data_IF_185441937017
#
_entry.id   IF_185441937017
#
_cell.length_a   1.000
_cell.length_b   1.000
_cell.length_c   1.000
_cell.angle_alpha   90.00
_cell.angle_beta   90.00
_cell.angle_gamma   90.00
#
_symmetry.space_group_name_H-M   'P 1'
#
loop_
_entity.id
_entity.type
_entity.pdbx_description
1 polymer ?
#
# COMPACT_ATOMS: atom_id res chain seq x y z
N UNK A 1 -37.51 -6.08 4.57
CA UNK A 1 -37.33 -6.92 3.34
C UNK A 1 -36.95 -6.27 2.29
N UNK A 2 -35.43 -5.87 2.70
CA UNK A 2 -34.45 -5.31 2.14
C UNK A 2 -33.71 -5.79 0.21
N UNK A 3 -34.37 -5.96 -0.77
CA UNK A 3 -34.12 -6.12 -2.36
C UNK A 3 -33.08 -5.96 -2.28
N UNK A 4 -31.80 -6.92 -2.55
CA UNK A 4 -30.79 -6.21 -2.82
C UNK A 4 -30.87 -6.80 -4.78
N UNK A 5 -30.46 -5.45 -5.39
CA UNK A 5 -30.59 -5.50 -6.67
C UNK A 5 -29.12 -5.86 -7.28
N UNK A 6 -29.12 -6.46 -7.93
CA UNK A 6 -27.28 -7.23 -8.58
C UNK A 6 -27.17 -5.94 -9.50
N UNK A 7 -25.93 -5.80 -9.08
CA UNK A 7 -25.01 -5.06 -10.00
C UNK A 7 -23.81 -5.85 -10.24
N UNK A 8 -23.95 -6.34 -11.63
CA UNK A 8 -23.30 -7.00 -12.75
C UNK A 8 -22.22 -5.58 -12.99
N UNK A 9 -20.95 -5.98 -12.67
CA UNK A 9 -19.71 -5.00 -13.31
C UNK A 9 -18.43 -6.10 -13.76
N UNK A 10 -18.23 -6.66 -14.93
CA UNK A 10 -17.39 -7.30 -15.49
C UNK A 10 -16.40 -6.55 -15.64
N UNK A 11 -15.31 -6.82 -15.02
CA UNK A 11 -13.79 -7.51 -15.69
C UNK A 11 -13.00 -8.08 -14.91
N UNK A 12 -13.47 -9.42 -14.22
CA UNK A 12 -12.21 -10.10 -13.39
C UNK A 12 -11.54 -10.74 -14.28
N UNK A 13 -10.26 -10.14 -14.87
CA UNK A 13 -9.17 -10.65 -14.49
C UNK A 13 -8.97 -11.15 -13.43
N UNK A 14 -9.10 -12.37 -13.41
CA UNK A 14 -8.62 -13.28 -12.71
C UNK A 14 -7.04 -13.74 -12.98
N UNK A 15 -6.54 -12.98 -12.59
CA UNK A 15 -4.66 -13.05 -12.63
C UNK A 15 -4.69 -13.90 -11.59
N UNK A 16 -4.05 -15.13 -11.16
CA UNK A 16 -3.99 -16.07 -10.28
C UNK A 16 -3.00 -15.70 -9.52
N UNK A 17 -3.05 -15.13 -8.47
CA UNK A 17 -2.22 -14.24 -7.48
C UNK A 17 -0.96 -15.52 -6.98
N UNK A 18 -0.11 -15.16 -7.04
CA UNK A 18 1.34 -15.74 -6.22
C UNK A 18 0.92 -15.27 -5.21
N UNK A 19 1.36 -16.11 -4.29
CA UNK A 19 1.58 -15.50 -3.04
C UNK A 19 2.61 -14.79 -2.45
N UNK A 20 2.42 -13.63 -1.61
CA UNK A 20 3.50 -12.82 -1.22
C UNK A 20 4.48 -12.69 -0.58
N UNK A 21 5.13 -14.15 -0.72
CA UNK A 21 6.14 -15.35 -0.11
C UNK A 21 7.92 -15.16 -0.85
N UNK A 22 7.47 -14.99 -2.10
CA UNK A 22 9.19 -15.41 -2.91
C UNK A 22 8.97 -14.00 -4.15
N UNK A 23 8.66 -12.30 -3.70
CA UNK A 23 8.59 -11.51 -4.13
C UNK A 23 10.25 -11.50 -5.18
N UNK A 24 10.86 -11.91 -6.16
CA UNK A 24 12.29 -12.11 -5.88
C UNK A 24 13.05 -10.91 -5.83
N UNK A 25 14.88 -10.64 -5.58
CA UNK A 25 14.94 -9.65 -5.38
C UNK A 25 15.20 -8.13 -6.05
N UNK A 26 15.50 -8.85 -7.28
CA UNK A 26 15.42 -8.19 -8.62
C UNK A 26 14.14 -7.45 -8.31
N UNK A 27 12.77 -8.17 -8.01
CA UNK A 27 11.41 -7.09 -8.54
C UNK A 27 11.13 -6.12 -7.66
N UNK A 28 11.37 -6.23 -6.56
CA UNK A 28 11.56 -5.28 -5.38
C UNK A 28 12.35 -4.21 -5.54
N UNK A 29 13.55 -4.34 -5.75
CA UNK A 29 14.56 -3.36 -6.32
C UNK A 29 13.89 -2.68 -7.30
N UNK A 30 13.49 -2.97 -8.43
CA UNK A 30 12.93 -2.52 -9.15
C UNK A 30 11.72 -1.49 -9.39
N UNK A 31 10.55 -2.05 -7.92
CA UNK A 31 9.47 -1.37 -7.82
C UNK A 31 9.78 -0.40 -6.65
N UNK A 32 10.35 -0.67 -5.89
CA UNK A 32 11.35 0.10 -5.18
C UNK A 32 12.15 1.89 -5.86
N UNK A 33 12.81 1.71 -7.05
CA UNK A 33 13.02 2.70 -7.71
C UNK A 33 12.14 3.67 -8.79
N UNK A 34 11.32 2.62 -9.20
CA UNK A 34 10.12 2.89 -9.64
C UNK A 34 8.94 4.03 -9.01
N UNK A 35 8.98 3.78 -7.68
CA UNK A 35 7.57 4.19 -7.06
C UNK A 35 8.32 5.30 -6.14
N UNK A 36 9.91 5.40 -5.92
CA UNK A 36 10.68 6.24 -5.20
C UNK A 36 10.78 7.37 -6.60
N UNK A 37 11.22 7.15 -7.68
CA UNK A 37 10.94 8.53 -8.72
C UNK A 37 9.48 8.82 -8.69
N UNK A 38 8.45 8.12 -9.14
CA UNK A 38 7.33 8.69 -8.86
C UNK A 38 6.37 9.78 -7.65
N UNK A 39 7.54 8.70 -6.21
CA UNK A 39 7.30 9.45 -5.15
C UNK A 39 8.09 11.39 -5.13
N UNK A 40 9.21 11.15 -5.85
CA UNK A 40 9.69 12.49 -5.78
C UNK A 40 8.71 13.84 -7.00
N UNK A 41 8.47 13.34 -8.14
CA UNK A 41 8.10 14.10 -8.71
C UNK A 41 6.66 14.44 -7.91
N UNK A 42 5.95 13.67 -7.45
CA UNK A 42 4.77 13.92 -6.85
C UNK A 42 4.52 15.17 -5.68
N UNK A 43 6.06 14.45 -4.63
CA UNK A 43 6.84 15.76 -3.46
C UNK A 43 6.79 17.20 -4.13
N UNK A 44 7.66 17.18 -5.74
CA UNK A 44 7.62 18.42 -6.53
C UNK A 44 6.22 19.22 -6.65
N UNK A 45 5.40 18.23 -7.15
CA UNK A 45 3.96 18.23 -7.89
C UNK A 45 2.78 19.04 -6.55
N UNK A 46 3.22 18.92 -5.34
CA UNK A 46 2.40 19.14 -4.48
C UNK A 46 2.57 19.86 -3.31
N UNK A 47 3.88 20.26 -4.05
CA UNK A 47 5.10 21.63 -3.05
C UNK A 47 5.07 21.29 -1.31
N UNK A 48 5.54 19.62 -1.26
CA UNK A 48 5.70 18.88 0.34
C UNK A 48 7.26 18.53 -0.01
N UNK A 49 8.02 18.91 0.71
CA UNK A 49 9.07 18.17 1.09
C UNK A 49 9.15 16.79 2.21
N UNK A 50 9.08 15.74 1.72
CA UNK A 50 9.09 14.85 3.13
C UNK A 50 10.29 14.31 3.19
N UNK A 51 10.54 14.23 4.86
CA UNK A 51 11.67 13.70 5.26
C UNK A 51 12.12 12.36 4.61
N UNK A 52 13.83 12.19 4.37
CA UNK A 52 13.98 10.70 3.77
C UNK A 52 13.32 9.66 4.51
N UNK A 53 13.10 9.50 5.72
CA UNK A 53 12.99 8.65 6.90
C UNK A 53 10.99 8.43 6.34
N UNK A 54 10.56 9.09 5.55
CA UNK A 54 9.11 9.35 5.49
C UNK A 54 8.90 8.30 3.98
N UNK A 55 10.04 9.02 3.37
CA UNK A 55 9.91 9.14 1.64
C UNK A 55 9.87 7.65 1.52
N UNK A 56 10.99 7.08 2.48
CA UNK A 56 11.31 5.32 2.43
C UNK A 56 10.80 4.40 2.54
N UNK A 57 9.82 5.05 3.49
CA UNK A 57 8.54 4.09 4.40
C UNK A 57 7.41 4.52 3.46
N UNK A 58 6.94 5.76 2.51
CA UNK A 58 6.16 5.62 2.06
C UNK A 58 6.54 4.88 0.73
N UNK A 59 7.60 4.71 -0.24
CA UNK A 59 8.36 3.68 -1.45
C UNK A 59 7.61 2.23 -0.33
N UNK A 60 8.04 1.65 0.92
CA UNK A 60 7.73 0.59 1.50
C UNK A 60 6.11 0.13 1.36
N UNK A 61 5.37 1.35 1.42
CA UNK A 61 3.69 0.87 1.50
C UNK A 61 3.35 0.96 0.59
N UNK A 62 4.04 1.11 -0.63
CA UNK A 62 3.59 1.58 -2.40
C UNK A 62 3.78 0.20 -2.67
N UNK A 63 4.95 -0.42 -2.53
CA UNK A 63 5.77 -1.56 -2.63
C UNK A 63 4.69 -2.92 -2.18
N UNK A 64 4.78 -2.59 -0.96
CA UNK A 64 4.12 -3.61 -0.25
C UNK A 64 2.22 -3.74 -0.76
N UNK A 65 1.20 -2.82 -1.36
CA UNK A 65 0.30 -2.62 -1.24
C UNK A 65 -0.11 -2.74 -3.02
N UNK A 66 0.78 -2.70 -3.97
CA UNK A 66 0.68 -2.37 -5.01
C UNK A 66 -0.55 -3.13 -5.37
N UNK A 67 -0.90 -4.23 -5.34
CA UNK A 67 -1.67 -5.53 -5.74
C UNK A 67 -2.50 -6.28 -5.24
N UNK A 68 -2.61 -5.40 -3.82
CA UNK A 68 -3.96 -5.56 -2.93
C UNK A 68 -4.60 -5.34 -2.98
N UNK A 69 -6.02 -5.93 -3.16
CA UNK A 69 -7.37 -5.51 -3.04
C UNK A 69 -7.71 -5.16 -1.88
N UNK A 70 -8.08 -4.09 -1.33
CA UNK A 70 -7.80 -3.15 0.38
C UNK A 70 -8.75 -3.69 0.86
N UNK A 71 -8.93 -4.30 1.60
CA UNK A 71 -9.71 -5.33 3.05
C UNK A 71 -11.51 -5.08 2.74
N UNK A 72 -11.75 -6.28 3.02
CA UNK A 72 -13.10 -7.17 3.13
C UNK A 72 -13.83 -6.42 4.53
N UNK A 73 -12.27 -5.95 5.52
CA UNK A 73 -13.14 -5.69 7.01
C UNK A 73 -12.41 -4.52 7.63
N UNK A 74 -13.87 -4.16 8.11
CA UNK A 74 -14.63 -2.45 8.42
C UNK A 74 -13.23 -2.50 9.57
N UNK A 75 -11.93 -1.46 9.04
CA UNK A 75 -11.00 -1.36 9.93
C UNK A 75 -10.80 -0.98 11.69
N UNK A 76 -12.16 0.34 11.76
CA UNK A 76 -12.40 -0.31 12.97
C UNK A 76 -12.63 -1.31 13.75
N UNK A 77 -12.84 -2.43 13.40
CA UNK A 77 -12.97 -3.69 13.84
C UNK A 77 -11.25 -4.37 14.22
N UNK A 78 -10.84 -3.98 13.72
CA UNK A 78 -9.50 -4.45 13.51
C UNK A 78 -8.17 -3.85 14.10
N UNK A 79 -8.48 -2.15 14.20
CA UNK A 79 -8.02 -1.51 15.17
C UNK A 79 -8.50 -2.06 16.76
N UNK A 80 -9.94 -2.41 17.03
CA UNK A 80 -10.31 -2.91 18.19
C UNK A 80 -9.53 -4.04 18.37
N UNK A 81 -9.47 -5.34 17.80
CA UNK A 81 -9.08 -5.85 17.60
C UNK A 81 -7.77 -6.29 18.20
N UNK A 82 -6.83 -5.38 17.15
CA UNK A 82 -5.36 -5.21 17.45
C UNK A 82 -5.43 -4.30 18.94
N UNK A 83 -5.80 -3.48 19.86
CA UNK A 83 -5.90 -3.05 20.72
C UNK A 83 -6.10 -4.03 21.76
N UNK A 84 -6.56 -5.12 21.51
CA UNK A 84 -7.40 -6.15 22.55
C UNK A 84 -5.78 -7.58 22.71
N UNK A 85 -5.17 -7.17 21.35
CA UNK A 85 -3.87 -8.07 21.50
C UNK A 85 -2.22 -7.25 21.93
N UNK A 86 -1.63 -7.57 23.17
CA UNK A 86 -0.79 -7.11 23.84
C UNK A 86 0.58 -7.64 23.44
N UNK A 87 0.90 -8.65 22.40
CA UNK A 87 1.60 -9.31 22.07
C UNK A 87 2.17 -9.12 20.80
N UNK A 88 1.34 -9.07 19.74
CA UNK A 88 1.49 -8.78 18.35
C UNK A 88 0.74 -7.59 17.28
N UNK A 89 0.46 -6.35 18.66
CA UNK A 89 -0.54 -5.44 18.16
C UNK A 89 0.33 -4.24 16.92
N UNK A 90 1.88 -4.42 17.12
CA UNK A 90 2.34 -2.97 16.66
C UNK A 90 2.27 -2.89 14.95
N UNK A 91 2.23 -4.51 15.04
CA UNK A 91 2.31 -4.81 13.01
C UNK A 91 1.03 -4.31 12.90
N UNK A 92 -0.05 -5.13 13.35
CA UNK A 92 -1.54 -4.68 12.95
C UNK A 92 -2.12 -3.68 12.99
N UNK A 93 -1.05 -2.63 13.88
CA UNK A 93 -1.38 -1.23 13.89
C UNK A 93 -1.14 -0.35 13.39
N UNK A 94 0.43 -0.72 12.58
CA UNK A 94 1.27 -0.31 11.20
C UNK A 94 -0.11 -0.77 10.03
N UNK A 95 -0.35 -1.92 9.54
CA UNK A 95 -0.80 -2.36 8.74
C UNK A 95 -2.27 -1.48 8.96
N UNK A 96 -3.24 -1.26 9.73
CA UNK A 96 -4.24 -0.77 9.77
C UNK A 96 -4.10 1.26 9.12
N UNK A 97 -3.24 1.48 9.95
CA UNK A 97 -2.52 3.28 9.47
C UNK A 97 -2.00 2.77 7.90
N UNK A 98 -1.44 2.00 7.02
CA UNK A 98 -1.06 1.68 5.86
C UNK A 98 -2.66 1.88 5.11
N UNK A 99 -3.35 0.78 5.52
CA UNK A 99 -4.46 0.49 4.74
C UNK A 99 -5.18 1.62 4.61
N UNK A 100 -5.41 2.63 5.98
CA UNK A 100 -6.14 3.55 6.11
C UNK A 100 -5.43 5.39 5.28
N UNK A 101 -4.36 5.20 4.92
CA UNK A 101 -3.21 6.14 4.49
C UNK A 101 -3.83 5.71 3.07
N UNK A 102 -3.65 4.59 2.10
CA UNK A 102 -4.15 4.20 1.10
C UNK A 102 -5.68 4.13 0.98
N UNK A 103 -6.42 3.68 1.52
CA UNK A 103 -8.18 4.16 1.22
C UNK A 103 -8.10 6.08 1.05
N UNK A 104 -7.63 6.64 1.94
CA UNK A 104 -7.74 7.97 2.02
C UNK A 104 -6.92 8.30 0.54
N UNK A 105 -5.89 7.51 -0.08
CA UNK A 105 -5.19 8.20 -1.42
C UNK A 105 -5.91 7.94 -2.38
N UNK A 106 -6.48 6.70 -2.64
CA UNK A 106 -6.64 5.77 -3.28
C UNK A 106 -8.14 5.88 -3.75
N UNK A 107 -8.66 5.76 -2.56
CA UNK A 107 -10.40 5.18 -2.94
C UNK A 107 -11.14 6.39 -2.28
N UNK A 108 -10.71 7.66 -2.26
CA UNK A 108 -11.29 8.72 -1.50
C UNK A 108 -12.74 9.07 -2.32
N UNK A 109 -12.62 9.84 -3.50
CA UNK A 109 -13.89 9.47 -4.31
C UNK A 109 -14.97 7.98 -4.22
N UNK A 110 -14.57 7.28 -3.99
CA UNK A 110 -15.43 5.82 -3.04
C UNK A 110 -16.04 6.28 -2.10
N UNK A 111 -15.16 6.93 -1.05
CA UNK A 111 -15.57 7.34 0.47
C UNK A 111 -16.37 8.05 0.49
N UNK A 112 -16.17 9.48 -0.50
CA UNK A 112 -17.04 10.31 -0.99
C UNK A 112 -18.42 10.12 -0.64
N UNK A 113 -18.27 9.39 -2.18
CA UNK A 113 -19.36 8.69 -2.60
C UNK A 113 -20.75 7.98 -1.91
N UNK A 114 -19.55 7.30 -1.01
CA UNK A 114 -20.49 5.88 0.07
C UNK A 114 -20.98 7.04 1.69
N UNK A 115 -20.65 7.95 1.54
CA UNK A 115 -21.43 9.49 2.45
C UNK A 115 -20.32 9.06 3.86
N UNK A 116 -19.01 8.52 3.59
CA UNK A 116 -17.88 8.16 4.62
C UNK A 116 -17.79 9.54 4.84
N UNK A 117 -16.66 9.97 6.32
CA UNK A 117 -16.23 10.74 6.10
C UNK A 117 -14.62 10.48 5.91
N UNK A 118 -13.98 11.62 5.09
CA UNK A 118 -12.63 11.40 5.66
C UNK A 118 -11.74 11.35 6.38
N UNK A 119 -12.41 12.46 7.52
CA UNK A 119 -11.93 12.86 8.85
C UNK A 119 -11.66 11.67 9.43
N UNK A 120 -12.62 10.76 9.40
CA UNK A 120 -12.36 9.09 9.98
C UNK A 120 -11.19 8.13 9.52
N UNK A 121 -10.61 8.26 7.98
CA UNK A 121 -9.34 7.61 8.49
C UNK A 121 -8.33 8.42 8.47
N UNK A 122 -8.41 9.71 8.15
CA UNK A 122 -6.95 10.18 8.79
C UNK A 122 -7.00 9.82 10.06
N UNK A 123 -8.04 10.40 11.38
CA UNK A 123 -8.19 10.17 12.34
C UNK A 123 -7.44 8.63 12.80
N UNK A 124 -8.21 7.47 12.16
CA UNK A 124 -7.96 6.32 12.76
C UNK A 124 -6.74 5.82 12.06
N UNK A 125 -5.59 6.50 11.19
CA UNK A 125 -4.34 6.00 10.51
C UNK A 125 -3.29 6.83 11.66
N UNK A 126 -3.83 8.13 12.46
CA UNK A 126 -2.71 9.04 13.07
C UNK A 126 -2.96 8.17 14.66
N UNK A 127 -4.01 7.59 14.76
CA UNK A 127 -3.85 6.77 15.87
C UNK A 127 -3.32 5.45 16.04
N UNK A 128 -3.61 5.20 15.06
CA UNK A 128 -2.85 3.34 14.49
C UNK A 128 -1.43 3.64 14.64
N UNK A 129 -0.78 4.63 13.94
CA UNK A 129 0.46 5.27 14.14
C UNK A 129 0.90 5.42 15.40
N UNK A 130 0.53 6.17 16.14
CA UNK A 130 0.96 6.25 17.27
C UNK A 130 0.51 5.67 18.07
N UNK A 131 -0.25 4.27 18.14
CA UNK A 131 -0.62 3.06 19.32
C UNK A 131 0.88 1.96 18.80
N UNK A 132 1.36 2.36 17.37
CA UNK A 132 2.00 0.94 17.04
C UNK A 132 3.59 1.49 18.00
N UNK A 133 3.92 2.81 17.40
CA UNK A 133 4.80 3.32 18.18
C UNK A 133 4.72 3.39 19.83
N UNK A 134 3.77 3.19 20.20
CA UNK A 134 3.20 3.37 21.56
C UNK A 134 4.34 1.81 21.92
N UNK A 135 3.51 0.83 21.01
CA UNK A 135 4.25 -0.73 21.74
C UNK A 135 5.26 -1.51 20.92
N UNK A 136 5.87 -0.10 20.04
CA UNK A 136 7.24 -0.58 19.51
C UNK A 136 8.10 -0.06 20.59
N UNK A 137 9.10 -1.35 21.67
CA UNK A 137 9.91 -0.98 23.02
C UNK A 137 11.27 -0.54 21.62
N UNK A 138 11.34 -0.28 20.56
CA UNK A 138 12.07 -0.13 19.33
C UNK A 138 12.86 1.39 18.99
N UNK A 139 13.29 1.64 20.15
CA UNK A 139 13.56 3.67 19.52
C UNK A 139 13.31 3.28 18.22
N UNK A 140 14.22 3.12 17.14
CA UNK A 140 14.31 3.64 15.93
C UNK A 140 12.81 3.09 15.03
N UNK A 141 12.25 2.51 15.32
CA UNK A 141 11.18 2.60 14.72
C UNK A 141 9.99 2.67 15.26
N UNK A 142 9.77 3.30 16.99
CA UNK A 142 8.92 4.44 17.42
C UNK A 142 9.36 5.37 16.63
N UNK A 143 10.01 6.34 16.30
CA UNK A 143 10.62 7.28 16.00
C UNK A 143 9.73 7.56 14.72
N UNK A 144 10.13 6.77 13.52
CA UNK A 144 9.71 6.28 12.47
C UNK A 144 8.36 6.61 12.47
N UNK A 145 7.29 5.93 13.33
CA UNK A 145 6.19 5.65 13.62
C UNK A 145 5.32 6.94 13.82
N UNK A 146 6.04 7.31 14.86
CA UNK A 146 5.45 9.11 15.10
C UNK A 146 5.87 10.09 14.11
N UNK A 147 7.24 9.98 13.91
CA UNK A 147 6.95 10.84 11.95
C UNK A 147 5.90 10.32 11.62
N UNK A 148 5.54 9.59 11.67
CA UNK A 148 4.63 8.99 10.06
C UNK A 148 3.19 9.51 10.73
N UNK A 149 2.70 9.67 11.89
CA UNK A 149 2.02 9.95 12.73
C UNK A 149 2.06 11.44 11.86
N UNK A 150 2.92 12.16 12.38
CA UNK A 150 2.72 13.48 12.38
C UNK A 150 2.86 14.21 10.64
N UNK A 151 3.33 13.35 9.85
CA UNK A 151 3.55 13.30 8.77
C UNK A 151 2.44 13.22 7.97
N UNK A 152 1.19 12.45 8.09
CA UNK A 152 -0.12 11.15 8.03
C UNK A 152 -0.76 12.34 6.58
N UNK A 153 -1.06 13.32 6.82
CA UNK A 153 -2.10 14.30 5.63
C UNK A 153 -1.13 14.86 4.62
N UNK A 154 0.49 14.81 4.85
CA UNK A 154 1.54 15.28 3.78
C UNK A 154 1.61 14.01 2.94
N UNK A 155 1.44 12.80 3.21
CA UNK A 155 2.41 11.82 3.03
C UNK A 155 0.69 11.41 2.13
N UNK A 156 -0.44 11.19 2.40
CA UNK A 156 -1.73 11.11 1.89
C UNK A 156 -1.93 11.80 0.44
N UNK A 157 -1.49 13.14 0.73
CA UNK A 157 -1.11 13.94 -0.85
C UNK A 157 -0.45 13.60 -1.82
N UNK A 158 0.74 13.15 -1.70
CA UNK A 158 1.81 13.00 -2.09
C UNK A 158 1.31 11.32 -2.96
N UNK A 159 0.87 10.79 -1.96
CA UNK A 159 0.13 9.25 -2.34
C UNK A 159 -0.83 9.57 -3.50
N UNK A 160 -2.05 10.46 -3.04
CA UNK A 160 -3.03 10.20 -4.14
C UNK A 160 -2.11 11.32 -5.61
N UNK A 161 -1.06 11.92 -5.23
CA UNK A 161 -0.95 12.60 -6.64
C UNK A 161 -0.19 11.56 -7.85
N UNK A 162 0.59 10.83 -6.64
CA UNK A 162 1.25 9.90 -7.46
C UNK A 162 0.46 9.09 -8.21
N UNK A 163 -0.66 8.62 -7.85
CA UNK A 163 -1.97 7.86 -7.99
C UNK A 163 -2.34 8.42 -9.15
N UNK A 164 -3.33 9.84 -8.72
CA UNK A 164 -4.20 10.24 -10.36
C UNK A 164 -3.55 10.52 -11.26
N UNK A 165 -2.62 10.96 -11.23
CA UNK A 165 -1.81 11.27 -12.36
C UNK A 165 -1.06 10.54 -13.36
N UNK A 166 -0.63 9.51 -12.48
CA UNK A 166 0.49 8.33 -13.38
C UNK A 166 -0.05 7.33 -12.87
N UNK A 167 -0.63 6.77 -12.22
CA UNK A 167 -1.22 5.15 -11.80
C UNK A 167 -1.26 4.29 -13.06
N UNK A 168 -2.34 4.53 -13.78
CA UNK A 168 -2.83 3.75 -14.80
C UNK A 168 -1.40 3.14 -15.66
N UNK A 169 -1.11 4.31 -16.45
CA UNK A 169 0.20 4.59 -17.32
C UNK A 169 1.23 3.81 -16.98
N UNK A 170 1.57 4.13 -15.12
CA UNK A 170 2.62 3.31 -14.64
C UNK A 170 2.82 1.75 -14.18
N UNK A 171 1.28 1.73 -14.51
CA UNK A 171 1.26 0.43 -13.46
C UNK A 171 0.86 -0.56 -14.47
N UNK A 172 0.21 -0.38 -15.96
CA UNK A 172 0.78 -0.97 -17.47
C UNK A 172 1.75 -1.02 -17.61
N UNK A 173 3.03 -0.32 -17.31
CA UNK A 173 4.07 -0.13 -17.67
C UNK A 173 5.05 -1.24 -16.90
N UNK A 174 4.82 -0.78 -15.82
CA UNK A 174 5.74 -2.18 -14.99
C UNK A 174 4.77 -3.80 -14.78
N UNK A 175 3.49 -3.51 -14.97
CA UNK A 175 3.19 -4.86 -15.08
C UNK A 175 3.86 -5.57 -16.40
N UNK A 176 3.57 -4.90 -17.50
CA UNK A 176 4.29 -5.02 -18.92
C UNK A 176 5.76 -5.93 -18.45
N UNK A 177 6.46 -4.97 -17.82
CA UNK A 177 7.88 -5.14 -17.64
C UNK A 177 8.38 -6.35 -17.02
N UNK A 178 7.23 -6.73 -15.29
CA UNK A 178 7.24 -7.56 -15.02
C UNK A 178 7.24 -8.76 -15.29
N UNK A 179 6.12 -8.73 -16.83
CA UNK A 179 5.46 -10.13 -17.39
C UNK A 179 6.63 -10.80 -18.33
N UNK A 180 7.42 -9.40 -19.03
CA UNK A 180 8.80 -9.94 -19.77
C UNK A 180 9.99 -10.17 -18.61
N UNK A 181 9.79 -9.80 -18.01
CA UNK A 181 11.03 -10.61 -16.91
C UNK A 181 10.58 -11.79 -16.81
N UNK A 182 9.20 -12.33 -16.08
CA UNK A 182 9.24 -13.51 -15.96
C UNK A 182 8.88 -14.41 -16.68
N UNK A 183 8.82 -13.66 -18.16
CA UNK A 183 9.13 -15.08 -19.11
C UNK A 183 10.27 -14.91 -19.77
N UNK A 184 11.23 -14.39 -19.65
CA UNK A 184 12.59 -14.64 -20.04
C UNK A 184 12.86 -15.57 -18.58
N UNK A 185 12.74 -15.58 -17.76
CA UNK A 185 13.14 -16.57 -16.82
C UNK A 185 12.34 -17.94 -17.08
N UNK A 186 11.81 -18.17 -17.90
CA UNK A 186 10.81 -19.24 -17.72
C UNK A 186 11.78 -19.91 -19.06
N UNK A 187 12.80 -20.03 -19.70
CA UNK A 187 13.57 -20.51 -21.04
C UNK A 187 13.59 -22.54 -20.42
N UNK A 188 12.62 -23.26 -21.23
CA UNK A 188 13.34 -24.59 -20.90
C UNK A 188 14.16 -25.18 -20.61
N UNK A 189 14.69 -25.41 -19.42
CA UNK A 189 16.29 -26.74 -19.41
C UNK A 189 16.33 -27.16 -20.68
N UNK A 190 17.19 -27.24 -21.45
CA UNK A 190 17.19 -28.18 -22.69
C UNK A 190 17.82 -29.84 -21.94
N UNK A 191 16.77 -30.40 -22.57
CA UNK A 191 17.01 -31.79 -22.14
C UNK A 191 18.54 -32.15 -21.95
N UNK A 192 18.89 -32.64 -21.29
CA UNK A 192 20.42 -33.40 -21.41
C UNK A 192 19.98 -34.99 -21.38
N UNK A 193 19.86 -34.94 -22.72
CA UNK A 193 20.28 -36.84 -23.46
C UNK A 193 21.63 -37.21 -22.59
N UNK A 194 21.21 -37.99 -22.19
CA UNK A 194 22.51 -38.29 -21.60
C UNK A 194 22.71 -39.33 -22.18
N UNK A 195 24.30 -39.07 -22.89
CA UNK A 195 25.15 -40.17 -23.68
C UNK A 195 25.87 -41.36 -22.95
#
# INVERSE_FOLDING_TARGET
MIHFTNYSYGYVMKLEVPQENEMKPAVSNYLHDQFGRLLLEAEMRVNVDLKETVRLYTVGVLVTHWRTEWSHEALALRYLRAAKQPRRSAHDFLSIADTALLILSLQLPKVLRRGLDPDYFVTLGRSSYHDAALREHHEALAERDILLCNAFVQTARVVYDVFTHRYHERVLEISEHLSRLAAENTTPATPRILQ
#
